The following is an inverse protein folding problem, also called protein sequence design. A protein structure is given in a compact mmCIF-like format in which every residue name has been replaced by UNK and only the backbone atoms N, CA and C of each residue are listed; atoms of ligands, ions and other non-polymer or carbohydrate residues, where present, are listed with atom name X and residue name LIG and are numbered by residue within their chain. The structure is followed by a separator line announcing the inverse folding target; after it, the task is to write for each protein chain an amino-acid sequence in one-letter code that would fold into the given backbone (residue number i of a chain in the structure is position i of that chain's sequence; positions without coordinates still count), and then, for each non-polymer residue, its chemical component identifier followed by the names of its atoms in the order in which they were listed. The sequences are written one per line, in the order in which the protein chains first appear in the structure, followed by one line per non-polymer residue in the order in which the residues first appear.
data_IF_668163747376
#
_entry.id   IF_668163747376
#
_cell.length_a   1.000
_cell.length_b   1.000
_cell.length_c   1.000
_cell.angle_alpha   90.00
_cell.angle_beta   90.00
_cell.angle_gamma   90.00
#
_symmetry.space_group_name_H-M   'P 1'
#
loop_
_entity.id
_entity.type
_entity.pdbx_description
1 polymer ?
#
# COMPACT_ATOMS: atom_id res chain seq x y z
N UNK A 1 -1.52 12.14 -1.06
CA UNK A 1 -1.55 12.07 -2.22
C UNK A 1 -2.35 12.60 -2.79
N UNK A 2 -2.95 13.35 -3.67
CA UNK A 2 -3.77 13.40 -4.46
C UNK A 2 -4.51 11.92 -5.12
N UNK A 3 -3.85 10.81 -5.67
CA UNK A 3 -4.69 9.91 -6.79
C UNK A 3 -4.55 8.69 -5.13
N UNK A 4 -4.38 8.38 -3.66
CA UNK A 4 -4.78 8.10 -2.75
C UNK A 4 -3.51 6.68 -3.07
N UNK A 5 -2.68 7.34 -4.05
CA UNK A 5 -1.23 6.52 -4.43
C UNK A 5 -0.19 6.72 -3.15
N UNK A 6 0.06 5.48 -2.58
CA UNK A 6 1.69 5.57 -1.81
C UNK A 6 2.73 4.91 -1.81
N UNK A 7 4.22 5.52 -2.17
CA UNK A 7 5.20 3.95 -2.15
C UNK A 7 5.24 3.63 -0.98
N UNK A 8 5.48 1.93 -1.75
CA UNK A 8 5.75 0.69 -0.88
C UNK A 8 7.06 1.16 0.23
N UNK A 9 8.23 2.09 -0.53
CA UNK A 9 9.16 2.37 0.62
C UNK A 9 8.53 3.43 1.68
N UNK A 10 8.00 4.19 1.29
CA UNK A 10 7.28 5.49 1.99
C UNK A 10 6.78 4.64 3.04
N UNK A 11 5.25 4.00 2.71
CA UNK A 11 4.79 3.12 3.57
C UNK A 11 5.82 2.31 5.04
N UNK A 12 6.86 1.63 4.02
CA UNK A 12 7.81 0.97 5.21
C UNK A 12 8.37 2.01 6.16
N UNK A 13 8.91 3.24 6.02
CA UNK A 13 9.28 4.48 6.43
C UNK A 13 8.79 4.48 7.92
N UNK A 14 7.38 4.43 7.10
CA UNK A 14 5.81 4.85 8.39
C UNK A 14 5.97 4.18 9.23
N UNK A 15 5.84 3.00 8.71
CA UNK A 15 5.61 1.54 9.39
C UNK A 15 6.69 1.72 10.51
N UNK A 16 7.55 1.75 10.55
CA UNK A 16 9.11 1.55 11.34
C UNK A 16 9.22 2.45 12.58
N UNK A 17 8.42 3.41 12.40
CA UNK A 17 8.76 5.24 13.01
C UNK A 17 7.29 4.88 13.97
N UNK A 18 5.77 4.45 13.46
CA UNK A 18 4.92 4.19 14.21
C UNK A 18 4.35 3.10 14.61
N UNK A 19 5.09 2.16 14.14
CA UNK A 19 4.64 0.60 14.67
C UNK A 19 6.25 -0.22 14.09
N UNK A 20 6.75 -0.05 14.90
CA UNK A 20 8.35 -0.69 14.51
C UNK A 20 8.10 -2.50 14.70
N UNK A 21 7.22 -2.98 15.38
CA UNK A 21 6.23 -4.45 15.72
C UNK A 21 6.03 -4.91 14.13
N UNK A 22 5.36 -4.04 13.46
CA UNK A 22 4.89 -4.34 12.47
C UNK A 22 5.63 -4.75 11.33
N UNK A 23 6.08 -6.44 11.10
CA UNK A 23 6.79 -6.37 10.57
C UNK A 23 6.23 -8.13 9.87
N UNK A 24 7.01 -7.99 8.24
CA UNK A 24 6.36 -8.59 6.89
C UNK A 24 6.71 -10.35 7.31
N UNK A 25 7.92 -10.58 8.08
CA UNK A 25 8.40 -11.56 8.29
C UNK A 25 7.63 -12.04 9.63
N UNK A 26 6.76 -11.42 10.62
CA UNK A 26 6.33 -12.26 11.64
C UNK A 26 4.92 -12.85 10.68
N UNK A 27 4.67 -12.60 9.68
CA UNK A 27 3.69 -13.31 8.49
C UNK A 27 4.16 -14.35 7.61
N UNK A 28 5.31 -14.31 7.69
CA UNK A 28 6.29 -15.41 6.88
C UNK A 28 6.06 -15.03 5.38
N UNK A 29 6.45 -13.15 5.35
CA UNK A 29 6.79 -12.95 3.59
C UNK A 29 8.17 -12.32 4.18
N UNK A 30 8.35 -12.66 2.74
CA UNK A 30 9.65 -12.17 2.68
C UNK A 30 10.02 -10.56 2.69
N UNK A 31 9.49 -9.61 2.69
CA UNK A 31 9.71 -8.35 2.69
C UNK A 31 7.76 -7.39 2.67
N UNK A 32 8.07 -6.42 2.46
CA UNK A 32 6.97 -5.52 3.03
C UNK A 32 5.91 -5.39 1.10
N UNK A 33 6.55 -5.45 0.22
CA UNK A 33 6.15 -6.09 -1.05
C UNK A 33 5.44 -6.93 -1.47
N UNK A 34 6.24 -8.46 -0.46
CA UNK A 34 5.51 -9.45 -0.90
C UNK A 34 4.09 -9.57 -0.25
N UNK A 35 4.10 -8.94 1.46
CA UNK A 35 3.35 -9.01 1.97
C UNK A 35 1.99 -8.31 1.23
N UNK A 36 1.94 -6.94 1.11
CA UNK A 36 1.27 -6.18 0.30
C UNK A 36 0.58 -7.00 -0.93
N UNK A 37 1.40 -7.95 -1.73
CA UNK A 37 1.27 -8.29 -2.90
C UNK A 37 -0.06 -9.69 -2.19
N UNK A 38 -0.02 -9.95 -1.27
CA UNK A 38 -1.33 -10.78 -0.73
C UNK A 38 -2.85 -10.43 -0.20
N UNK A 39 -2.81 -8.92 0.09
CA UNK A 39 -4.06 -8.29 -0.08
C UNK A 39 -5.15 -8.32 -1.24
N UNK A 40 -6.04 -8.79 -1.14
CA UNK A 40 -7.14 -8.83 -2.22
C UNK A 40 -7.78 -6.92 -2.25
N UNK A 41 -7.01 -6.43 -0.84
CA UNK A 41 -7.94 -5.30 -1.08
C UNK A 41 -6.95 -3.72 -1.63
N UNK A 42 -5.60 -4.24 -1.59
CA UNK A 42 -4.95 -3.19 -2.04
C UNK A 42 -4.49 -3.50 -3.84
N UNK A 43 -3.79 -2.94 -4.20
CA UNK A 43 -3.54 -2.70 -5.63
C UNK A 43 -2.23 -1.75 -5.60
N UNK A 44 -1.16 -3.68 -5.86
CA UNK A 44 0.26 -3.09 -6.14
C UNK A 44 0.97 -2.77 -7.31
N UNK A 45 1.33 -1.80 -8.01
CA UNK A 45 1.26 -1.43 -8.76
C UNK A 45 3.20 -1.56 -9.31
N UNK A 46 3.84 -1.70 -9.87
CA UNK A 46 4.94 -1.38 -10.45
C UNK A 46 4.82 0.00 -11.63
N UNK A 47 5.49 0.96 -11.60
CA UNK A 47 6.19 2.26 -11.77
C UNK A 47 6.89 2.54 -13.13
N UNK A 48 6.89 3.34 -13.84
CA UNK A 48 7.52 3.34 -14.90
C UNK A 48 8.98 4.38 -14.20
N UNK A 49 9.76 3.55 -13.66
CA UNK A 49 10.76 4.17 -12.16
C UNK A 49 11.26 3.42 -10.92
N UNK A 50 11.37 2.06 -11.75
CA UNK A 50 11.78 1.11 -10.98
C UNK A 50 11.07 0.80 -9.48
N UNK A 51 10.34 1.56 -8.72
CA UNK A 51 9.18 1.77 -7.56
C UNK A 51 8.16 1.03 -7.72
N UNK A 52 8.03 0.88 -6.22
CA UNK A 52 6.38 0.41 -6.37
C UNK A 52 5.72 0.92 -5.58
N UNK A 53 4.36 1.47 -5.95
CA UNK A 53 2.97 1.90 -5.05
C UNK A 53 1.91 1.06 -4.90
N UNK A 54 1.45 1.26 -3.93
CA UNK A 54 0.30 0.38 -3.26
C UNK A 54 -0.91 1.69 -3.18
N UNK A 55 -2.11 1.09 -3.30
CA UNK A 55 -3.26 2.57 -3.77
C UNK A 55 -4.38 1.09 -2.79
N UNK A 56 -5.60 1.17 -2.11
CA UNK A 56 -7.09 0.89 -2.35
C UNK A 56 -7.56 0.49 -3.63
N UNK A 57 -8.25 -0.95 -3.44
CA UNK A 57 -9.12 -1.35 -4.71
C UNK A 57 -10.04 -0.32 -4.14
N UNK A 58 -10.62 0.15 -5.50
CA UNK A 58 -12.00 0.38 -5.10
C UNK A 58 -13.09 -0.73 -5.08
N UNK A 59 -13.70 -0.78 -3.91
CA UNK A 59 -15.11 -1.45 -3.95
C UNK A 59 -15.78 -1.56 -5.13
N UNK A 60 -16.20 -2.46 -5.35
CA UNK A 60 -17.17 -2.55 -6.91
C UNK A 60 -18.55 -1.85 -6.22
N UNK A 61 -18.85 -0.61 -6.17
CA UNK A 61 -19.97 0.07 -6.49
C UNK A 61 -20.04 0.86 -4.80
N UNK A 62 -18.93 0.91 -4.28
CA UNK A 62 -19.09 2.35 -3.54
C UNK A 62 -18.55 3.47 -4.70
N UNK A 63 -19.12 4.77 -4.60
CA UNK A 63 -18.64 5.91 -5.41
C UNK A 63 -17.64 6.61 -4.42
N UNK A 64 -16.66 6.98 -5.62
CA UNK A 64 -15.36 7.32 -4.98
C UNK A 64 -15.84 8.55 -3.72
N UNK A 65 -15.50 8.47 -2.63
CA UNK A 65 -15.95 9.31 -1.68
C UNK A 65 -15.04 10.59 -1.75
N UNK A 66 -14.80 11.06 -2.60
CA UNK A 66 -13.74 12.51 -2.80
C UNK A 66 -13.93 13.44 -3.79
N UNK A 67 -15.62 13.44 -4.09
CA UNK A 67 -16.13 14.87 -4.86
C UNK A 67 -16.92 15.97 -4.04
N UNK A 68 -16.68 16.04 -2.91
CA UNK A 68 -17.17 16.64 -1.93
C UNK A 68 -16.76 17.96 -2.07
N UNK A 69 -16.24 19.16 -2.64
CA UNK A 69 -15.89 21.19 -2.04
C UNK A 69 -16.62 21.71 -3.00
#
# INVERSE_FOLDING_TARGET
TPEGKVSVGGLGSYLKRTDPSSSPKKYGHSGLLDMLKTYDLLKVQHENGAHWTTQLMQKPGQPAQDASL
#
